data_IF_091791452022
#
_entry.id   IF_091791452022
#
_cell.length_a   1.000
_cell.length_b   1.000
_cell.length_c   1.000
_cell.angle_alpha   90.00
_cell.angle_beta   90.00
_cell.angle_gamma   90.00
#
_symmetry.space_group_name_H-M   'P 1'
#
loop_
_entity.id
_entity.type
_entity.pdbx_description
1 polymer ?
#
# COMPACT_ATOMS: atom_id res chain seq x y z
N UNK A 1 9.04 1.42 -26.63
CA UNK A 1 8.39 1.54 -25.51
C UNK A 1 6.72 0.90 -25.50
N UNK A 2 5.89 0.38 -26.58
CA UNK A 2 5.33 -0.62 -26.35
C UNK A 2 5.07 -1.24 -25.59
N UNK A 3 5.95 -2.03 -25.21
CA UNK A 3 6.33 -3.26 -24.24
C UNK A 3 6.07 -2.49 -22.75
N UNK A 4 6.94 -1.35 -22.39
CA UNK A 4 6.66 -1.10 -21.42
C UNK A 4 5.42 -0.27 -20.62
N UNK A 5 4.75 0.19 -21.81
CA UNK A 5 2.98 0.43 -21.64
C UNK A 5 2.22 -0.71 -21.46
N UNK A 6 2.62 -1.83 -22.36
CA UNK A 6 1.63 -2.73 -21.50
C UNK A 6 1.95 -3.73 -20.26
N UNK A 7 3.32 -3.39 -20.25
CA UNK A 7 3.70 -3.84 -18.74
C UNK A 7 2.71 -3.26 -17.64
N UNK A 8 3.01 -1.47 -18.06
CA UNK A 8 2.24 -0.62 -16.84
C UNK A 8 0.64 -0.75 -16.90
N UNK A 9 0.08 -1.19 -17.81
CA UNK A 9 -1.56 -0.98 -17.96
C UNK A 9 -2.08 -2.66 -16.94
N UNK A 10 -0.42 -3.57 -17.54
CA UNK A 10 -1.42 -4.92 -16.73
C UNK A 10 -0.97 -4.60 -15.28
N UNK A 11 0.38 -3.75 -14.65
CA UNK A 11 0.33 -3.77 -13.01
C UNK A 11 -1.02 -2.46 -12.68
N UNK A 12 -1.16 -1.65 -13.57
CA UNK A 12 -2.68 -0.97 -13.24
C UNK A 12 -3.86 -2.07 -12.96
N UNK A 13 -3.62 -3.09 -13.96
CA UNK A 13 -4.76 -3.83 -13.71
C UNK A 13 -5.09 -4.75 -12.80
N UNK A 14 -3.78 -5.06 -12.25
CA UNK A 14 -3.42 -6.03 -11.11
C UNK A 14 -4.29 -5.01 -9.88
N UNK A 15 -3.75 -3.97 -9.75
CA UNK A 15 -4.12 -3.13 -8.51
C UNK A 15 -5.97 -2.44 -8.77
N UNK A 16 -6.46 -2.54 -9.57
CA UNK A 16 -7.64 -2.52 -9.88
C UNK A 16 -8.32 -4.02 -9.35
N UNK A 17 -7.87 -5.43 -9.73
CA UNK A 17 -8.42 -6.54 -9.29
C UNK A 17 -8.16 -6.48 -7.39
N UNK A 18 -6.67 -5.91 -7.00
CA UNK A 18 -6.48 -6.01 -5.44
C UNK A 18 -7.52 -5.23 -5.07
N UNK A 19 -7.87 -4.04 -5.71
CA UNK A 19 -9.26 -3.00 -4.83
C UNK A 19 -10.09 -3.55 -4.90
N UNK A 20 -11.00 -4.06 -5.74
CA UNK A 20 -11.84 -5.23 -5.97
C UNK A 20 -12.32 -6.29 -5.21
N UNK A 21 -10.98 -6.94 -4.92
CA UNK A 21 -11.14 -8.02 -3.92
C UNK A 21 -11.27 -7.31 -2.36
N UNK A 22 -10.23 -6.18 -2.37
CA UNK A 22 -10.66 -5.39 -1.05
C UNK A 22 -12.24 -4.79 -0.76
N UNK A 23 -12.90 -4.34 -1.87
CA UNK A 23 -14.19 -3.83 -1.12
C UNK A 23 -15.08 -5.23 -1.29
N UNK A 24 -14.40 -6.59 -2.27
CA UNK A 24 -14.98 -7.33 -1.71
C UNK A 24 -15.72 -7.79 -0.26
N UNK A 25 -13.96 -7.49 0.84
CA UNK A 25 -14.15 -8.21 1.80
C UNK A 25 -14.63 -6.77 2.87
N UNK A 26 -14.96 -5.49 2.51
CA UNK A 26 -15.59 -4.67 3.13
C UNK A 26 -17.19 -5.09 3.11
N UNK A 27 -17.20 -5.29 2.02
CA UNK A 27 -18.80 -5.44 1.90
C UNK A 27 -19.50 -7.16 2.98
N UNK A 28 -18.29 -8.11 2.83
CA UNK A 28 -19.01 -9.02 4.20
C UNK A 28 -18.62 -8.64 5.02
N UNK A 29 -17.62 -7.13 5.86
CA UNK A 29 -17.80 -7.27 7.24
C UNK A 29 -19.06 -6.33 7.07
N UNK A 30 -19.43 -5.92 6.48
CA UNK A 30 -21.30 -4.77 6.59
C UNK A 30 -22.22 -5.70 6.72
N UNK A 31 -21.86 -6.99 6.05
CA UNK A 31 -22.96 -7.90 6.17
C UNK A 31 -22.74 -8.60 7.43
N UNK A 32 -21.40 -9.22 7.84
CA UNK A 32 -20.86 -9.66 9.42
C UNK A 32 -21.38 -8.94 10.59
N UNK A 33 -21.69 -7.49 10.07
CA UNK A 33 -22.38 -6.31 11.32
C UNK A 33 -23.38 -7.03 11.73
N UNK A 34 -24.19 -7.27 10.41
CA UNK A 34 -25.63 -7.14 10.51
C UNK A 34 -26.02 -8.46 11.09
N UNK A 35 -25.59 -9.21 10.99
CA UNK A 35 -25.31 -11.20 11.36
C UNK A 35 -25.20 -10.67 12.93
N UNK A 36 -23.94 -9.84 13.78
CA UNK A 36 -23.74 -9.48 14.59
C UNK A 36 -24.89 -8.89 15.76
N UNK A 37 -25.87 -7.82 14.92
CA UNK A 37 -26.83 -7.42 15.44
C UNK A 37 -27.81 -8.37 15.54
N UNK A 38 -28.12 -9.11 14.67
CA UNK A 38 -29.20 -9.78 14.77
C UNK A 38 -28.52 -11.23 15.64
N UNK A 39 -27.69 -11.51 15.82
CA UNK A 39 -27.03 -12.20 17.68
C UNK A 39 -27.72 -11.89 18.44
N UNK A 40 -26.99 -10.73 18.54
CA UNK A 40 -27.63 -9.58 20.01
C UNK A 40 -28.77 -10.08 20.20
N UNK A 41 -30.10 -9.56 19.18
CA UNK A 41 -30.96 -8.86 19.10
C UNK A 41 -31.53 -10.46 19.84
N UNK A 42 -31.43 -12.08 19.33
CA UNK A 42 -31.36 -12.78 19.67
C UNK A 42 -31.66 -13.13 21.02
N UNK A 43 -29.76 -12.87 21.30
CA UNK A 43 -29.71 -13.10 23.07
C UNK A 43 -30.18 -12.43 23.64
N UNK A 44 -30.53 -11.25 23.44
CA UNK A 44 -31.65 -10.60 24.32
C UNK A 44 -33.03 -10.85 24.81
N UNK A 45 -33.74 -11.17 23.71
CA UNK A 45 -34.62 -12.05 23.40
C UNK A 45 -34.52 -13.63 24.10
N UNK A 46 -33.70 -14.08 24.60
CA UNK A 46 -33.23 -15.26 25.22
C UNK A 46 -33.33 -15.07 26.79
N UNK A 47 -32.29 -14.00 27.26
CA UNK A 47 -31.66 -13.50 28.43
C UNK A 47 -33.74 -13.07 29.25
N UNK A 48 -34.52 -12.13 28.22
CA UNK A 48 -35.95 -11.67 28.77
C UNK A 48 -36.32 -13.19 29.09
N UNK A 49 -36.25 -14.49 28.51
CA UNK A 49 -37.20 -15.45 28.11
C UNK A 49 -36.82 -15.42 29.70
N UNK A 50 -35.71 -16.05 29.83
CA UNK A 50 -34.72 -16.75 31.35
C UNK A 50 -35.20 -15.92 32.35
N UNK A 51 -34.90 -14.69 32.41
CA UNK A 51 -35.73 -13.92 33.31
C UNK A 51 -37.12 -14.18 33.72
N UNK A 52 -38.07 -14.61 33.06
CA UNK A 52 -39.36 -15.00 32.76
C UNK A 52 -39.26 -16.43 33.66
N UNK A 53 -38.48 -17.17 32.71
CA UNK A 53 -38.86 -18.81 33.84
C UNK A 53 -38.18 -18.86 34.95
N UNK A 54 -37.02 -18.12 35.53
CA UNK A 54 -36.31 -17.83 36.35
C UNK A 54 -37.58 -17.64 37.77
N UNK A 55 -38.08 -16.30 37.20
CA UNK A 55 -39.11 -15.98 37.98
C UNK A 55 -40.04 -16.89 38.26
N UNK A 56 -40.71 -17.58 37.59
CA UNK A 56 -41.93 -18.60 37.58
C UNK A 56 -41.20 -19.88 38.22
N UNK A 57 -40.13 -20.28 38.30
CA UNK A 57 -39.61 -21.40 38.63
C UNK A 57 -39.51 -21.24 40.04
N UNK A 58 -39.29 -20.01 40.59
CA UNK A 58 -38.95 -19.24 42.15
C UNK A 58 -40.63 -19.65 42.68
N UNK A 59 -41.78 -18.74 41.93
CA UNK A 59 -42.84 -18.53 42.17
C UNK A 59 -43.38 -20.16 42.38
N UNK A 60 -43.40 -21.22 41.47
CA UNK A 60 -43.79 -22.25 41.39
C UNK A 60 -43.12 -23.36 42.61
N UNK A 61 -42.38 -23.23 43.21
CA UNK A 61 -41.49 -23.75 43.93
C UNK A 61 -42.16 -23.14 45.67
N UNK A 62 -42.21 -22.12 45.78
CA UNK A 62 -43.00 -21.57 46.93
C UNK A 62 -44.38 -21.97 47.14
N UNK A 63 -45.31 -22.11 45.69
CA UNK A 63 -46.86 -22.78 45.75
C UNK A 63 -46.44 -23.99 46.36
N UNK A 64 -45.51 -24.57 45.85
CA UNK A 64 -45.58 -26.00 46.05
C UNK A 64 -45.30 -26.28 47.83
N UNK A 65 -44.39 -25.49 48.21
CA UNK A 65 -43.89 -25.54 49.76
C UNK A 65 -44.92 -24.90 50.70
N UNK A 66 -45.88 -24.22 50.39
CA UNK A 66 -47.19 -23.74 50.51
C UNK A 66 -48.10 -24.81 50.43
N UNK A 67 -48.09 -26.19 49.96
CA UNK A 67 -49.64 -26.60 49.41
C UNK A 67 -50.34 -26.22 48.56
N UNK A 68 -50.04 -25.23 48.03
CA UNK A 68 -50.97 -24.35 47.16
C UNK A 68 -50.97 -24.90 45.58
N UNK A 69 -49.75 -25.13 45.65
CA UNK A 69 -49.56 -25.85 43.91
C UNK A 69 -48.86 -27.50 43.91
N UNK A 70 -48.48 -27.78 42.98
CA UNK A 70 -48.29 -29.49 42.64
C UNK A 70 -46.61 -29.42 42.76
N UNK A 71 -46.28 -30.14 42.75
CA UNK A 71 -45.06 -30.62 42.71
C UNK A 71 -44.56 -30.95 41.65
N UNK A 72 -45.30 -31.25 40.43
CA UNK A 72 -45.63 -31.85 39.02
C UNK A 72 -45.20 -30.46 38.46
N UNK A 73 -45.65 -29.10 38.62
CA UNK A 73 -45.54 -27.35 38.27
C UNK A 73 -44.53 -27.38 38.53
N UNK A 74 -44.09 -27.48 39.53
CA UNK A 74 -42.61 -26.68 40.69
C UNK A 74 -41.49 -27.29 39.32
N UNK A 75 -41.33 -28.42 39.38
CA UNK A 75 -40.37 -29.36 38.41
C UNK A 75 -40.53 -29.24 37.01
N UNK A 76 -41.40 -29.04 36.31
CA UNK A 76 -42.20 -28.42 34.91
C UNK A 76 -41.16 -27.32 35.04
N UNK A 77 -41.80 -26.08 35.32
CA UNK A 77 -40.73 -25.43 35.96
C UNK A 77 -39.69 -24.57 35.81
N UNK A 78 -38.68 -25.74 36.85
CA UNK A 78 -37.87 -25.69 36.88
C UNK A 78 -36.66 -26.48 35.72
N UNK A 79 -37.26 -27.45 34.98
CA UNK A 79 -36.90 -28.04 33.62
C UNK A 79 -36.86 -27.00 32.70
N UNK A 80 -38.22 -26.19 32.70
CA UNK A 80 -38.27 -25.16 31.79
C UNK A 80 -37.22 -23.85 31.78
N UNK A 81 -36.76 -23.22 33.17
CA UNK A 81 -35.94 -22.47 33.82
C UNK A 81 -34.58 -22.47 33.04
N UNK A 82 -34.13 -24.42 33.02
CA UNK A 82 -32.88 -24.96 32.69
C UNK A 82 -32.58 -24.90 30.95
N UNK A 83 -33.72 -24.71 30.64
CA UNK A 83 -33.66 -24.90 28.96
C UNK A 83 -33.53 -23.54 28.89
N UNK A 84 -34.21 -22.69 28.90
CA UNK A 84 -34.06 -21.02 29.01
C UNK A 84 -32.49 -20.50 29.29
N UNK A 85 -32.19 -21.02 30.39
CA UNK A 85 -30.48 -20.82 30.75
C UNK A 85 -29.66 -21.35 29.18
N UNK A 86 -29.77 -22.59 29.17
CA UNK A 86 -29.07 -23.50 28.23
C UNK A 86 -29.41 -23.06 26.66
N UNK A 87 -30.15 -22.08 26.68
CA UNK A 87 -30.32 -21.44 25.47
C UNK A 87 -29.81 -19.92 25.75
N UNK A 88 -29.91 -19.21 26.07
CA UNK A 88 -29.21 -18.49 26.60
C UNK A 88 -27.33 -18.51 26.34
N UNK A 89 -26.73 -19.56 27.05
CA UNK A 89 -25.28 -19.81 26.70
C UNK A 89 -25.07 -20.45 25.15
N UNK A 90 -26.12 -20.99 24.55
CA UNK A 90 -26.20 -21.22 22.81
C UNK A 90 -25.98 -20.16 22.40
N UNK A 91 -26.33 -19.43 22.74
CA UNK A 91 -26.97 -17.87 22.18
C UNK A 91 -25.70 -16.73 22.14
N UNK A 92 -25.29 -16.76 23.80
CA UNK A 92 -24.34 -15.96 24.01
C UNK A 92 -23.16 -17.11 22.85
N UNK A 93 -22.78 -17.76 22.99
CA UNK A 93 -21.60 -18.59 21.78
C UNK A 93 -21.76 -18.70 20.53
N UNK A 94 -23.03 -18.43 20.20
CA UNK A 94 -23.61 -18.02 18.76
C UNK A 94 -23.19 -16.82 18.57
N UNK A 95 -23.25 -15.17 19.33
CA UNK A 95 -22.37 -13.92 19.31
C UNK A 95 -21.39 -13.85 19.08
N UNK A 96 -20.27 -14.22 19.94
CA UNK A 96 -19.12 -14.95 20.17
C UNK A 96 -18.49 -15.52 18.93
N UNK A 97 -18.98 -16.51 18.57
CA UNK A 97 -18.29 -16.60 16.88
C UNK A 97 -18.59 -15.64 15.79
N UNK A 98 -19.65 -14.66 15.49
CA UNK A 98 -20.18 -14.02 14.78
C UNK A 98 -18.93 -12.87 14.75
N UNK A 99 -18.81 -12.69 16.08
CA UNK A 99 -17.90 -11.65 16.90
C UNK A 99 -16.44 -12.02 16.08
N UNK A 100 -16.00 -13.20 16.55
CA UNK A 100 -14.62 -13.49 15.76
C UNK A 100 -14.37 -13.51 14.58
N UNK A 101 -15.53 -13.95 13.94
CA UNK A 101 -15.70 -13.82 12.64
C UNK A 101 -15.26 -12.59 11.92
N UNK A 102 -16.03 -11.47 12.58
CA UNK A 102 -15.53 -10.13 12.17
C UNK A 102 -13.90 -10.14 12.16
N UNK A 103 -13.35 -10.47 13.15
CA UNK A 103 -11.43 -10.19 13.64
C UNK A 103 -11.31 -11.11 12.29
N UNK A 104 -11.53 -12.11 12.02
CA UNK A 104 -10.63 -12.70 11.05
C UNK A 104 -11.11 -11.65 9.21
N UNK A 105 -12.09 -10.92 8.87
CA UNK A 105 -12.02 -10.75 8.26
C UNK A 105 -11.36 -9.14 8.28
N UNK A 106 -11.43 -8.76 9.62
CA UNK A 106 -10.32 -7.59 9.81
C UNK A 106 -9.03 -7.73 9.60
N UNK A 107 -8.90 -9.07 9.70
CA UNK A 107 -6.95 -9.61 8.93
C UNK A 107 -6.56 -9.78 8.04
N UNK A 108 -7.77 -10.55 6.98
CA UNK A 108 -7.65 -10.38 5.91
C UNK A 108 -7.71 -8.75 5.35
N UNK A 109 -8.89 -8.24 5.85
CA UNK A 109 -8.60 -6.48 4.89
C UNK A 109 -7.10 -6.30 5.58
N UNK A 110 -6.46 -6.08 6.29
CA UNK A 110 -5.00 -5.88 6.33
C UNK A 110 -4.21 -6.55 5.60
N UNK A 111 -4.06 -8.11 5.31
CA UNK A 111 -3.42 -8.79 4.17
C UNK A 111 -3.95 -7.81 2.98
N UNK A 112 -4.82 -7.67 2.58
CA UNK A 112 -5.69 -7.23 0.96
C UNK A 112 -5.08 -5.98 1.01
N UNK A 113 -4.99 -4.90 2.01
CA UNK A 113 -4.67 -3.54 1.69
C UNK A 113 -3.04 -4.01 1.64
N UNK A 114 -2.32 -4.36 2.50
CA UNK A 114 -0.56 -5.04 2.40
C UNK A 114 -1.14 -5.38 0.68
N UNK A 115 -1.67 -6.16 -0.12
CA UNK A 115 -1.39 -6.89 -1.09
C UNK A 115 -1.62 -5.71 -2.18
N UNK A 116 -2.78 -4.71 -1.88
CA UNK A 116 -2.89 -3.79 -2.81
C UNK A 116 -2.06 -2.55 -2.87
N UNK A 117 -0.74 -2.09 -1.50
CA UNK A 117 0.02 -1.60 -1.52
C UNK A 117 1.27 -2.11 -2.31
N UNK A 118 1.57 -3.67 -2.20
CA UNK A 118 2.40 -4.14 -3.07
C UNK A 118 2.12 -3.86 -4.35
N UNK A 119 0.85 -4.07 -5.32
CA UNK A 119 0.39 -3.79 -6.13
C UNK A 119 0.63 -2.41 -7.00
N UNK A 120 0.39 -1.06 -5.89
CA UNK A 120 0.64 -0.11 -6.21
C UNK A 120 2.36 0.40 -6.40
N UNK A 121 2.97 -0.28 -5.72
CA UNK A 121 4.72 -0.18 -5.88
C UNK A 121 5.12 -0.98 -7.50
N UNK A 122 4.31 -2.16 -7.64
CA UNK A 122 4.46 -2.50 -9.14
C UNK A 122 4.53 -1.67 -10.63
N UNK A 123 3.40 -0.53 -10.23
CA UNK A 123 2.54 0.22 -11.22
C UNK A 123 3.75 1.83 -10.68
N UNK A 124 3.85 1.74 -10.04
CA UNK A 124 5.21 2.97 -9.47
C UNK A 124 6.53 2.16 -10.39
N UNK A 125 7.31 1.32 -9.87
CA UNK A 125 8.28 0.61 -11.20
C UNK A 125 7.60 0.77 -12.48
N UNK A 126 6.85 0.13 -12.88
CA UNK A 126 6.71 -0.01 -14.39
C UNK A 126 6.64 1.33 -14.95
N UNK A 127 6.33 1.88 -13.85
CA UNK A 127 6.27 4.19 -14.26
C UNK A 127 7.84 4.22 -14.45
N UNK A 128 8.42 4.07 -13.64
CA UNK A 128 10.22 4.48 -13.86
C UNK A 128 10.67 3.59 -15.05
N UNK A 129 10.06 2.15 -15.16
CA UNK A 129 10.66 1.69 -16.42
C UNK A 129 10.28 2.64 -17.67
N UNK A 130 8.71 3.09 -17.56
CA UNK A 130 8.79 3.56 -18.89
C UNK A 130 9.61 4.91 -19.27
N UNK A 131 9.69 5.57 -17.80
CA UNK A 131 10.55 7.09 -17.76
C UNK A 131 11.41 6.65 -18.24
N UNK A 132 12.64 5.50 -18.12
CA UNK A 132 13.53 5.69 -18.61
C UNK A 132 13.99 4.96 -20.04
N UNK A 133 12.85 4.53 -20.38
CA UNK A 133 12.34 4.35 -22.28
C UNK A 133 12.91 6.17 -22.74
N UNK A 134 12.41 7.51 -22.17
CA UNK A 134 13.21 8.37 -22.53
C UNK A 134 14.23 9.15 -21.75
N UNK A 135 15.22 9.05 -22.68
CA UNK A 135 16.52 9.52 -21.77
C UNK A 135 16.81 11.37 -21.84
N UNK A 136 16.73 11.84 -20.63
CA UNK A 136 16.53 13.24 -21.29
C UNK A 136 18.18 13.88 -20.37
N UNK A 137 18.79 14.89 -20.70
CA UNK A 137 20.01 15.60 -20.38
C UNK A 137 20.04 16.25 -18.81
N UNK A 138 20.80 15.56 -18.36
CA UNK A 138 20.71 16.14 -16.78
C UNK A 138 21.51 17.34 -16.38
N UNK A 139 22.07 17.81 -17.81
CA UNK A 139 22.91 19.42 -17.67
C UNK A 139 22.33 20.12 -19.09
N UNK A 140 22.55 21.31 -18.95
CA UNK A 140 22.79 22.29 -19.93
C UNK A 140 23.85 22.12 -20.85
N UNK A 141 24.04 22.01 -22.12
CA UNK A 141 25.11 21.86 -23.20
C UNK A 141 24.61 21.41 -24.20
N UNK A 142 26.07 21.22 -25.21
CA UNK A 142 26.38 20.79 -26.78
C UNK A 142 26.26 19.15 -26.64
N UNK A 143 25.70 18.41 -27.80
CA UNK A 143 25.67 17.26 -27.90
C UNK A 143 27.09 17.48 -28.68
N UNK A 144 28.51 16.67 -27.79
CA UNK A 144 29.45 16.25 -28.51
C UNK A 144 29.46 15.10 -29.42
N UNK A 145 29.81 13.87 -28.97
CA UNK A 145 29.86 12.51 -29.95
C UNK A 145 28.17 12.22 -29.59
N UNK A 146 27.78 11.45 -30.55
CA UNK A 146 26.36 11.02 -30.50
C UNK A 146 26.44 9.76 -31.25
N UNK A 147 26.57 8.52 -30.84
CA UNK A 147 27.05 7.34 -31.14
C UNK A 147 25.55 6.16 -31.34
N UNK A 148 24.53 6.61 -30.19
CA UNK A 148 23.25 6.17 -30.96
C UNK A 148 22.73 6.87 -32.38
N UNK A 149 21.94 6.05 -32.67
CA UNK A 149 21.11 6.06 -34.34
C UNK A 149 19.46 5.53 -33.97
N UNK A 150 18.56 6.15 -34.90
CA UNK A 150 17.77 5.47 -34.66
C UNK A 150 17.34 4.18 -35.39
N UNK A 151 16.72 3.56 -34.50
CA UNK A 151 16.65 1.53 -34.91
C UNK A 151 17.65 1.14 -34.57
N UNK A 152 18.81 1.75 -33.59
CA UNK A 152 19.07 0.76 -33.31
C UNK A 152 18.98 -0.05 -31.74
N UNK A 153 19.54 -1.25 -31.49
CA UNK A 153 19.22 -1.43 -30.22
C UNK A 153 20.02 -1.18 -29.25
N UNK A 154 19.81 -0.95 -28.15
CA UNK A 154 20.46 -0.23 -27.11
C UNK A 154 20.26 -1.21 -25.47
N UNK A 155 21.36 -1.71 -24.93
CA UNK A 155 20.97 -2.58 -23.69
C UNK A 155 21.85 -1.38 -22.46
N UNK A 156 21.08 -1.74 -21.47
CA UNK A 156 21.30 -0.74 -20.35
C UNK A 156 23.13 -0.37 -20.35
N UNK A 157 23.54 0.87 -19.61
CA UNK A 157 24.54 1.05 -19.38
C UNK A 157 25.69 1.66 -20.78
N UNK A 158 25.09 1.12 -22.24
CA UNK A 158 25.60 1.59 -23.29
C UNK A 158 25.76 3.15 -23.03
N UNK A 159 26.97 3.57 -23.99
CA UNK A 159 27.14 4.97 -24.52
C UNK A 159 25.92 5.38 -25.26
N UNK A 160 25.10 6.38 -25.08
CA UNK A 160 24.59 6.66 -26.70
C UNK A 160 25.09 7.94 -26.97
N UNK A 161 25.33 9.30 -25.95
CA UNK A 161 25.75 10.37 -26.24
C UNK A 161 26.76 11.15 -25.09
N UNK A 162 27.50 11.86 -25.56
CA UNK A 162 28.40 13.05 -24.84
C UNK A 162 27.64 14.30 -24.62
N UNK A 163 27.79 14.59 -23.43
CA UNK A 163 27.12 16.29 -23.48
C UNK A 163 27.97 16.83 -23.36
N UNK A 164 28.45 18.24 -23.75
CA UNK A 164 29.36 19.23 -23.43
C UNK A 164 28.92 20.68 -22.28
N UNK A 165 29.24 20.59 -21.34
CA UNK A 165 28.34 21.46 -20.39
C UNK A 165 28.47 22.89 -21.14
N UNK A 166 27.51 23.81 -21.25
CA UNK A 166 26.90 24.97 -21.83
C UNK A 166 28.20 26.00 -21.04
N UNK A 167 28.27 25.84 -19.86
CA UNK A 167 29.55 26.82 -18.90
C UNK A 167 30.42 26.02 -18.11
N UNK A 168 31.59 26.91 -17.62
CA UNK A 168 32.62 25.76 -16.81
C UNK A 168 33.62 25.20 -17.77
N UNK A 169 33.96 25.94 -19.16
CA UNK A 169 34.17 25.30 -19.75
C UNK A 169 35.97 26.07 -19.34
N UNK A 170 36.92 24.43 -19.27
CA UNK A 170 38.46 25.05 -19.31
C UNK A 170 39.05 24.31 -20.24
N UNK A 171 40.34 24.93 -20.45
CA UNK A 171 40.68 24.78 -21.72
C UNK A 171 42.61 24.10 -20.56
N UNK A 172 42.54 23.02 -20.98
CA UNK A 172 43.86 22.09 -20.64
C UNK A 172 45.13 22.77 -21.51
N UNK A 173 45.67 23.22 -21.13
CA UNK A 173 47.32 23.74 -21.79
C UNK A 173 48.42 23.06 -21.18
N UNK A 174 49.04 22.48 -21.85
CA UNK A 174 49.92 21.55 -21.92
C UNK A 174 51.50 22.35 -22.07
N UNK A 175 52.07 22.70 -21.01
CA UNK A 175 53.27 23.41 -20.74
C UNK A 175 54.11 22.73 -20.74
N UNK A 176 55.72 22.57 -21.05
CA UNK A 176 56.77 22.57 -20.55
C UNK A 176 57.55 22.59 -19.16
N UNK A 177 57.82 21.87 -18.74
CA UNK A 177 57.83 22.14 -17.01
C UNK A 177 58.77 23.11 -16.81
N UNK A 178 59.72 23.94 -17.30
CA UNK A 178 60.63 25.38 -17.36
C UNK A 178 60.03 26.34 -17.84
N UNK A 179 58.59 25.74 -18.53
CA UNK A 179 57.49 27.28 -18.56
C UNK A 179 56.48 27.34 -17.40
N UNK A 180 56.33 26.21 -16.52
CA UNK A 180 55.28 26.53 -15.31
C UNK A 180 56.18 27.00 -14.23
N UNK A 181 57.65 27.04 -14.51
CA UNK A 181 58.25 27.84 -13.32
C UNK A 181 57.05 29.43 -12.68
N UNK A 182 57.39 30.00 -13.85
CA UNK A 182 56.85 31.81 -13.74
C UNK A 182 55.67 31.62 -13.98
N UNK A 183 54.56 30.51 -13.98
CA UNK A 183 52.86 30.34 -14.25
C UNK A 183 52.33 30.55 -12.40
N UNK A 184 51.66 31.53 -12.10
CA UNK A 184 50.96 31.58 -10.48
C UNK A 184 49.48 31.41 -10.87
N UNK A 185 48.59 30.72 -10.06
CA UNK A 185 47.16 30.92 -9.56
C UNK A 185 46.81 32.02 -9.95
N UNK A 186 45.19 31.93 -10.78
CA UNK A 186 44.58 33.20 -10.77
C UNK A 186 45.10 34.78 -11.65
N UNK A 187 46.13 34.23 -12.33
CA UNK A 187 47.15 34.48 -13.47
C UNK A 187 46.17 34.43 -15.41
N UNK A 188 46.19 35.82 -15.38
CA UNK A 188 45.04 36.05 -16.74
C UNK A 188 45.92 35.86 -18.33
N UNK A 189 44.87 35.03 -18.35
CA UNK A 189 45.51 33.98 -20.20
C UNK A 189 44.25 34.48 -21.03
N UNK A 190 45.02 34.59 -22.16
CA UNK A 190 44.13 34.97 -23.30
C UNK A 190 44.27 33.69 -24.54
N UNK A 191 43.10 33.06 -25.00
CA UNK A 191 43.11 32.31 -25.90
C UNK A 191 42.38 32.35 -27.06
N UNK A 192 43.42 31.79 -27.97
CA UNK A 192 42.78 32.11 -29.70
C UNK A 192 42.59 30.64 -29.78
N UNK A 193 41.37 30.45 -30.71
CA UNK A 193 40.36 29.63 -31.22
C UNK A 193 41.08 29.58 -32.80
N UNK A 194 40.86 28.48 -33.17
CA UNK A 194 41.72 28.54 -34.89
C UNK A 194 39.88 28.92 -36.03
N UNK A 195 38.96 28.35 -35.22
CA UNK A 195 37.87 28.83 -35.27
C UNK A 195 36.94 30.08 -35.57
N UNK A 196 38.00 31.26 -34.42
CA UNK A 196 37.51 32.56 -34.26
C UNK A 196 38.85 33.63 -34.05
N UNK A 197 39.74 33.59 -34.85
CA UNK A 197 40.93 34.10 -34.26
C UNK A 197 40.81 35.54 -34.30
N UNK A 198 39.68 35.83 -34.72
CA UNK A 198 39.52 37.47 -34.01
C UNK A 198 38.70 38.04 -32.79
N UNK A 199 37.83 36.52 -32.14
CA UNK A 199 37.52 37.01 -31.06
C UNK A 199 37.92 36.08 -30.07
N UNK A 200 39.19 36.68 -29.48
CA UNK A 200 39.95 35.54 -28.03
C UNK A 200 38.87 35.68 -26.86
N UNK A 201 39.16 34.01 -26.13
CA UNK A 201 38.86 34.30 -24.92
C UNK A 201 39.71 34.51 -23.86
N UNK A 202 38.89 34.86 -22.64
CA UNK A 202 39.96 35.24 -21.67
C UNK A 202 39.10 34.55 -20.34
N UNK A 203 40.58 34.05 -19.87
CA UNK A 203 40.36 33.12 -18.41
C UNK A 203 41.52 33.49 -17.65
N UNK A 204 41.44 32.88 -16.57
CA UNK A 204 42.47 32.40 -15.64
C UNK A 204 43.19 31.39 -15.22
N UNK A 205 44.04 31.17 -15.02
CA UNK A 205 44.82 30.00 -14.51
C UNK A 205 44.67 29.60 -13.54
N UNK A 206 43.89 27.92 -13.25
CA UNK A 206 43.42 27.90 -11.93
C UNK A 206 44.16 26.17 -11.43
#
# INVERSE_FOLDING_TARGET
DRPFMAALDRARAAVQQQQSALDNLRAQVSLQNSLIEQAQADLEAKNVAAVFTAQDAKRYEALASTKAGTQQDAQRSLAADGQARASVTASRAGLAAATQRLDVLNTQISEATAALAAARADVDTAQLDLGFTEVRSPIDGIVGNRLAQVGTYVSPGSYLLTIVPASGLWVDANFKEDQLRDMTDGQAATVYTDIAPDAPLKGHVT
#
